data_IF_434720438502
#
_entry.id   IF_434720438502
#
_cell.length_a   1.000
_cell.length_b   1.000
_cell.length_c   1.000
_cell.angle_alpha   90.00
_cell.angle_beta   90.00
_cell.angle_gamma   90.00
#
_symmetry.space_group_name_H-M   'P 1'
#
loop_
_entity.id
_entity.type
_entity.pdbx_description
1 polymer ?
#
# COMPACT_ATOMS: atom_id res chain seq x y z
N UNK A 1 -28.34 -13.75 -2.28
CA UNK A 1 -27.58 -12.46 -1.06
C UNK A 1 -25.79 -12.27 -1.42
N UNK A 2 -25.61 -10.99 -1.67
CA UNK A 2 -24.58 -10.57 -2.09
C UNK A 2 -24.01 -9.93 -0.90
N UNK A 3 -23.78 -10.95 0.04
CA UNK A 3 -22.34 -10.42 0.86
C UNK A 3 -20.98 -9.50 0.71
N UNK A 4 -21.54 -7.99 0.97
CA UNK A 4 -20.78 -7.34 0.99
C UNK A 4 -19.53 -7.91 1.68
N UNK A 5 -18.24 -7.63 1.05
CA UNK A 5 -17.44 -7.32 1.82
C UNK A 5 -17.13 -6.97 2.90
N UNK A 6 -16.50 -7.16 4.23
CA UNK A 6 -16.60 -6.30 5.48
C UNK A 6 -15.74 -5.24 5.17
N UNK A 7 -15.65 -3.58 5.42
CA UNK A 7 -15.24 -2.90 5.11
C UNK A 7 -13.63 -2.75 6.14
N UNK A 8 -13.26 -3.42 7.41
CA UNK A 8 -12.10 -3.74 7.47
C UNK A 8 -11.70 -4.91 6.76
N UNK A 9 -11.79 -5.81 5.94
CA UNK A 9 -11.41 -6.83 5.28
C UNK A 9 -11.43 -6.22 4.04
N UNK A 10 -11.50 -5.39 3.56
CA UNK A 10 -11.22 -4.28 2.57
C UNK A 10 -9.86 -3.55 2.54
N UNK A 11 -10.11 -2.66 3.31
CA UNK A 11 -9.00 -1.98 3.94
C UNK A 11 -7.65 -2.63 4.10
N UNK A 12 -7.89 -4.14 4.65
CA UNK A 12 -6.65 -4.68 5.11
C UNK A 12 -6.07 -5.01 3.98
N UNK A 13 -6.89 -5.70 3.01
CA UNK A 13 -6.37 -6.23 1.11
C UNK A 13 -5.90 -5.19 1.05
N UNK A 14 -6.52 -4.29 0.66
CA UNK A 14 -5.76 -2.74 0.08
C UNK A 14 -4.55 -2.46 0.59
N UNK A 15 -3.91 -2.43 2.28
CA UNK A 15 -2.92 -2.49 2.42
C UNK A 15 -1.75 -3.50 2.02
N UNK A 16 -2.31 -4.79 2.29
CA UNK A 16 -1.47 -5.89 1.76
C UNK A 16 -0.84 -5.51 0.15
N UNK A 17 -2.22 -5.24 -0.93
CA UNK A 17 -1.66 -5.34 -2.18
C UNK A 17 -0.66 -3.85 -1.86
N UNK A 18 -0.91 -2.75 -1.41
CA UNK A 18 -0.09 -1.81 -1.33
C UNK A 18 1.19 -1.86 -1.18
N UNK A 19 1.72 -2.76 -0.20
CA UNK A 19 3.11 -3.46 0.19
C UNK A 19 3.53 -4.10 -0.47
N UNK A 20 2.91 -4.94 -0.96
CA UNK A 20 3.22 -5.92 -2.17
C UNK A 20 3.78 -5.20 -3.32
N UNK A 21 2.97 -4.27 -3.75
CA UNK A 21 3.05 -3.33 -5.29
C UNK A 21 4.47 -3.01 -4.57
N UNK A 22 4.70 -2.18 -3.85
CA UNK A 22 5.83 -1.01 -3.33
C UNK A 22 6.64 -2.33 -3.28
N UNK A 23 6.91 -3.42 -2.80
CA UNK A 23 8.08 -4.33 -2.78
C UNK A 23 8.35 -4.79 -4.10
N UNK A 24 7.66 -4.50 -5.30
CA UNK A 24 7.60 -5.43 -6.45
C UNK A 24 7.08 -6.76 -6.68
N UNK A 25 6.23 -7.00 -5.50
CA UNK A 25 6.32 -8.25 -5.42
C UNK A 25 4.78 -8.69 -6.75
N UNK A 26 4.73 -10.07 -7.23
CA UNK A 26 3.48 -10.05 -7.71
C UNK A 26 2.63 -11.02 -6.86
N UNK A 27 1.46 -11.26 -7.35
CA UNK A 27 0.83 -12.05 -6.64
C UNK A 27 0.84 -13.59 -6.21
N UNK A 28 1.02 -13.93 -7.75
CA UNK A 28 1.95 -15.08 -7.92
C UNK A 28 3.06 -15.53 -6.80
N UNK A 29 4.06 -15.00 -7.03
CA UNK A 29 5.03 -14.75 -5.95
C UNK A 29 4.68 -14.73 -4.53
N UNK A 30 3.90 -13.63 -4.04
CA UNK A 30 2.91 -13.93 -2.63
C UNK A 30 2.83 -14.95 -2.55
N UNK A 31 1.69 -15.76 -3.26
CA UNK A 31 0.80 -16.89 -2.95
C UNK A 31 1.97 -18.10 -2.75
N UNK A 32 3.15 -18.10 -3.61
CA UNK A 32 4.25 -19.20 -3.59
C UNK A 32 4.96 -19.06 -2.29
N UNK A 33 4.52 -17.31 -1.73
CA UNK A 33 5.50 -17.94 -0.32
C UNK A 33 4.38 -17.91 0.84
N UNK A 34 3.07 -17.62 0.51
CA UNK A 34 2.01 -18.36 1.67
C UNK A 34 1.44 -20.12 1.13
N UNK A 35 2.22 -20.76 0.86
CA UNK A 35 1.57 -21.58 -0.01
C UNK A 35 0.00 -21.57 -0.82
N UNK A 36 -0.22 -20.53 -0.80
CA UNK A 36 -1.37 -20.36 -1.80
C UNK A 36 -1.44 -19.93 -2.95
N UNK A 37 -3.03 -20.14 -3.70
CA UNK A 37 -2.69 -19.55 -5.48
C UNK A 37 -2.61 -18.16 -5.66
N UNK A 38 -2.51 -17.92 -6.56
CA UNK A 38 -2.85 -16.11 -6.35
C UNK A 38 -4.75 -15.80 -7.05
N UNK A 39 -5.09 -16.63 -7.25
CA UNK A 39 -6.58 -16.61 -6.74
C UNK A 39 -6.98 -15.88 -5.38
N UNK A 40 -6.49 -16.89 -4.72
CA UNK A 40 -6.46 -16.38 -3.19
C UNK A 40 -6.23 -15.32 -2.30
N UNK A 41 -5.10 -14.92 -3.28
CA UNK A 41 -4.15 -13.99 -2.66
C UNK A 41 -5.10 -12.44 -3.24
N UNK A 42 -5.47 -13.24 -4.54
CA UNK A 42 -6.05 -11.76 -4.88
C UNK A 42 -7.61 -11.63 -4.26
N UNK A 43 -8.19 -12.77 -3.61
CA UNK A 43 -9.43 -12.49 -2.84
C UNK A 43 -9.39 -11.87 -1.67
N UNK A 44 -7.96 -12.00 -1.36
CA UNK A 44 -7.62 -11.09 0.20
C UNK A 44 -7.44 -10.02 -0.45
N UNK A 45 -6.69 -9.13 -1.50
CA UNK A 45 -6.64 -8.01 -1.66
C UNK A 45 -7.51 -7.13 -2.19
N UNK A 46 -8.89 -7.80 -2.86
CA UNK A 46 -10.20 -7.88 -2.63
C UNK A 46 -11.25 -7.47 -1.25
N UNK A 47 -10.77 -8.31 -0.11
CA UNK A 47 -11.42 -8.46 1.14
C UNK A 47 -11.94 -9.39 0.94
N UNK A 48 -12.80 -9.88 -0.43
CA UNK A 48 -13.41 -11.11 -0.27
C UNK A 48 -13.43 -11.84 0.47
N UNK A 49 -12.24 -12.42 0.97
CA UNK A 49 -11.60 -13.71 1.82
C UNK A 49 -11.54 -12.34 3.29
N UNK A 50 -11.70 -12.93 4.42
CA UNK A 50 -11.13 -12.67 5.60
C UNK A 50 -9.57 -13.04 5.46
N UNK A 51 -8.83 -12.45 6.26
CA UNK A 51 -7.61 -12.94 6.76
C UNK A 51 -7.17 -12.82 7.94
N UNK A 52 -6.71 -14.07 8.49
CA UNK A 52 -6.84 -14.13 9.59
C UNK A 52 -5.90 -13.89 10.50
N UNK A 53 -5.54 -14.01 11.23
CA UNK A 53 -4.70 -13.45 12.32
C UNK A 53 -3.06 -14.24 12.15
N UNK A 54 -3.11 -15.43 12.12
CA UNK A 54 -2.08 -16.23 11.89
C UNK A 54 -1.58 -16.01 10.34
N UNK A 55 -2.14 -15.38 9.37
CA UNK A 55 -2.02 -15.18 8.26
C UNK A 55 -1.56 -13.75 7.67
N UNK A 56 -2.16 -13.17 9.08
CA UNK A 56 -1.57 -11.33 8.97
C UNK A 56 -0.05 -11.78 9.37
N UNK A 57 -0.18 -12.51 10.71
CA UNK A 57 1.53 -12.42 11.11
C UNK A 57 2.68 -12.77 10.11
N UNK A 58 2.17 -14.10 9.40
CA UNK A 58 2.96 -14.29 8.57
C UNK A 58 3.13 -13.23 7.17
N UNK A 59 2.32 -12.96 6.59
CA UNK A 59 2.44 -11.70 5.78
C UNK A 59 3.04 -10.22 6.29
N UNK A 60 2.85 -10.34 7.56
CA UNK A 60 3.82 -8.75 7.97
C UNK A 60 5.62 -9.63 8.23
N UNK A 61 5.53 -10.51 8.35
CA UNK A 61 6.92 -11.50 8.25
C UNK A 61 7.39 -11.40 6.37
N UNK A 62 6.45 -11.74 5.60
CA UNK A 62 7.06 -11.80 4.32
C UNK A 62 7.18 -10.37 3.73
N UNK A 63 6.65 -9.19 4.79
CA UNK A 63 6.45 -7.55 3.79
C UNK A 63 7.02 -7.20 4.67
N UNK A 64 7.43 -7.77 5.61
CA UNK A 64 8.25 -6.74 6.46
C UNK A 64 7.88 -5.15 7.07
N UNK A 65 6.74 -5.64 7.56
CA UNK A 65 5.57 -4.80 8.33
C UNK A 65 5.18 -5.23 9.72
N UNK A 66 5.09 -4.52 10.85
CA UNK A 66 4.39 -5.08 11.73
C UNK A 66 2.96 -5.21 10.80
N UNK A 67 2.31 -6.26 11.64
CA UNK A 67 0.84 -6.22 11.59
C UNK A 67 0.02 -4.82 11.55
N UNK A 68 -0.09 -4.51 12.85
CA UNK A 68 -0.18 -2.57 12.66
C UNK A 68 -0.55 -1.82 11.68
N UNK A 69 0.28 -2.28 10.80
CA UNK A 69 0.64 -1.81 9.08
C UNK A 69 -0.54 -2.31 8.30
N UNK A 70 -1.55 -2.62 8.38
CA UNK A 70 -2.77 -3.59 7.54
C UNK A 70 -3.60 -2.72 8.33
N UNK A 71 -3.60 -2.20 9.52
CA UNK A 71 -4.45 -1.52 10.20
C UNK A 71 -4.16 -0.26 10.30
N UNK A 72 -3.12 0.33 9.73
CA UNK A 72 -2.95 2.08 9.25
C UNK A 72 -3.75 2.57 8.55
N UNK A 73 -4.10 4.12 8.60
CA UNK A 73 -5.19 4.69 8.06
C UNK A 73 -6.25 4.11 7.99
N UNK A 74 -7.24 2.98 8.65
CA UNK A 74 -8.32 2.42 8.99
C UNK A 74 -9.26 3.62 8.90
N UNK A 75 -10.05 3.97 8.30
CA UNK A 75 -11.49 4.42 8.20
C UNK A 75 -11.88 4.30 9.53
N UNK A 76 -12.55 5.22 10.31
CA UNK A 76 -13.24 5.37 11.23
C UNK A 76 -14.37 4.54 10.82
N UNK A 77 -14.83 3.57 11.48
CA UNK A 77 -15.85 2.64 11.31
C UNK A 77 -16.95 3.24 11.09
N UNK A 78 -17.98 3.03 11.09
CA UNK A 78 -19.82 3.40 11.14
C UNK A 78 -20.40 3.08 12.99
N UNK A 79 -19.39 2.88 13.64
CA UNK A 79 -19.00 3.11 15.13
C UNK A 79 -19.18 4.42 15.79
N UNK A 80 -19.40 5.81 14.61
CA UNK A 80 -19.92 6.94 15.13
C UNK A 80 -18.44 8.18 15.45
N UNK A 81 -17.58 7.30 14.11
CA UNK A 81 -16.40 8.67 14.34
C UNK A 81 -17.35 9.80 13.48
N UNK A 82 -16.73 10.54 13.68
CA UNK A 82 -17.64 12.06 13.37
C UNK A 82 -17.14 12.08 11.80
N UNK A 83 -17.87 11.73 10.79
CA UNK A 83 -17.45 11.73 9.55
C UNK A 83 -17.13 13.14 8.70
N UNK A 84 -17.88 14.20 9.86
CA UNK A 84 -17.75 15.62 9.87
C UNK A 84 -16.18 16.13 9.83
N UNK A 85 -15.24 15.35 10.66
CA UNK A 85 -14.41 15.56 10.77
C UNK A 85 -12.87 15.54 9.92
N UNK A 86 -13.50 14.49 8.77
CA UNK A 86 -12.35 13.97 7.83
C UNK A 86 -12.36 15.03 6.98
N UNK A 87 -11.60 15.95 6.43
CA UNK A 87 -10.93 16.41 5.23
C UNK A 87 -11.26 16.14 3.83
N UNK A 88 -12.55 16.36 3.56
CA UNK A 88 -12.70 15.84 2.06
C UNK A 88 -12.24 15.35 1.17
N UNK A 89 -11.04 15.62 1.62
CA UNK A 89 -9.51 15.46 0.95
C UNK A 89 -9.30 14.25 1.18
N UNK A 90 -9.31 13.74 1.74
CA UNK A 90 -8.84 12.25 2.79
C UNK A 90 -9.92 11.38 2.41
N UNK A 91 -11.16 11.98 2.22
CA UNK A 91 -11.92 10.60 1.44
C UNK A 91 -11.93 10.15 0.68
N UNK A 92 -11.22 11.31 -0.44
CA UNK A 92 -11.39 10.69 -1.97
C UNK A 92 -10.44 9.68 -2.01
N UNK A 93 -9.66 9.78 -1.05
CA UNK A 93 -8.12 9.26 -1.31
C UNK A 93 -8.13 8.00 -1.49
N UNK A 94 -8.55 7.29 -0.38
CA UNK A 94 -8.70 5.58 -0.55
C UNK A 94 -9.51 4.91 -1.72
N UNK A 95 -10.30 5.97 -1.95
CA UNK A 95 -11.04 5.27 -3.51
C UNK A 95 -10.00 5.34 -4.59
N UNK A 96 -9.03 6.33 -4.55
CA UNK A 96 -7.87 6.52 -5.79
C UNK A 96 -7.31 5.17 -5.82
N UNK A 97 -6.95 4.02 -4.98
CA UNK A 97 -5.90 2.94 -5.02
C UNK A 97 -6.85 1.83 -5.37
N UNK A 98 -7.81 1.73 -6.03
CA UNK A 98 -8.33 0.53 -6.65
C UNK A 98 -6.84 0.14 -7.92
N UNK A 99 -5.76 -0.49 -7.82
CA UNK A 99 -4.91 -0.90 -8.01
C UNK A 99 -5.32 -2.19 -9.22
N UNK A 100 -6.49 -2.05 -9.47
CA UNK A 100 -6.98 -2.95 -10.59
C UNK A 100 -6.12 -3.25 -12.25
N UNK A 101 -5.38 -1.91 -12.26
CA UNK A 101 -4.57 -1.42 -13.26
C UNK A 101 -3.58 -0.58 -13.01
N UNK A 102 -2.27 -0.49 -12.88
CA UNK A 102 -1.01 0.44 -12.58
C UNK A 102 -1.45 1.74 -13.99
N UNK A 103 -2.09 0.84 -14.70
CA UNK A 103 -2.53 2.46 -15.95
C UNK A 103 -3.66 3.50 -15.40
N UNK A 104 -4.49 3.06 -14.46
CA UNK A 104 -5.54 3.58 -13.95
C UNK A 104 -4.95 4.76 -13.31
N UNK A 105 -4.24 4.69 -12.58
CA UNK A 105 -3.22 5.19 -11.41
C UNK A 105 -2.91 6.98 -12.08
N UNK A 106 -2.97 8.06 -11.75
CA UNK A 106 -2.64 9.34 -11.77
C UNK A 106 -1.20 9.13 -12.19
N UNK A 107 -0.66 9.99 -12.99
CA UNK A 107 0.56 10.12 -13.55
C UNK A 107 1.93 10.16 -12.23
N UNK A 108 1.50 10.70 -11.31
CA UNK A 108 2.09 11.06 -9.93
C UNK A 108 2.34 9.65 -9.17
N UNK A 109 1.37 9.15 -9.00
CA UNK A 109 1.10 8.27 -8.15
C UNK A 109 2.01 6.85 -8.71
N UNK A 110 1.36 6.91 -10.26
CA UNK A 110 2.36 5.62 -11.14
C UNK A 110 4.15 5.49 -10.72
N UNK A 111 4.57 7.32 -11.10
CA UNK A 111 5.94 7.55 -11.08
C UNK A 111 6.82 7.29 -9.79
N UNK A 112 6.05 7.34 -8.68
CA UNK A 112 6.53 6.93 -7.39
C UNK A 112 6.32 6.01 -7.26
N UNK A 113 5.63 4.71 -7.55
CA UNK A 113 5.53 3.55 -7.09
C UNK A 113 6.49 2.75 -8.30
N UNK A 114 6.53 3.33 -9.52
CA UNK A 114 7.77 2.71 -10.27
C UNK A 114 8.74 3.28 -9.85
N UNK A 115 9.43 4.16 -9.32
CA UNK A 115 10.66 4.76 -8.88
C UNK A 115 10.80 3.87 -7.31
N UNK A 116 9.73 3.47 -6.67
CA UNK A 116 10.12 2.69 -5.15
C UNK A 116 10.59 1.02 -5.89
N UNK A 117 9.52 0.55 -6.73
CA UNK A 117 9.57 -0.81 -7.35
C UNK A 117 11.15 -0.55 -8.35
N UNK A 118 12.11 0.36 -8.72
CA UNK A 118 13.22 0.61 -9.05
C UNK A 118 14.00 0.48 -8.00
N UNK A 119 13.86 1.25 -7.43
CA UNK A 119 15.01 1.31 -5.81
C UNK A 119 15.04 0.27 -5.43
N UNK A 120 14.13 -0.77 -4.92
CA UNK A 120 13.89 -1.90 -4.45
C UNK A 120 14.83 -2.80 -5.13
N UNK A 121 15.05 -2.64 -6.15
CA UNK A 121 15.25 -4.06 -7.71
C UNK A 121 16.97 -3.49 -7.17
N UNK A 122 17.41 -2.49 -7.12
CA UNK A 122 18.99 -2.51 -6.72
C UNK A 122 19.84 -3.21 -5.31
N UNK A 123 20.34 -4.13 -6.06
CA UNK A 123 21.09 -5.10 -5.66
C UNK A 123 21.79 -4.58 -4.46
N UNK A 124 22.74 -3.38 -4.60
CA UNK A 124 23.62 -2.98 -3.89
C UNK A 124 23.12 -1.55 -2.99
N UNK A 125 23.16 -1.86 -1.59
CA UNK A 125 22.72 -1.27 -0.56
C UNK A 125 23.48 0.34 -0.41
N UNK A 126 24.60 0.24 -0.83
CA UNK A 126 25.11 1.50 -1.03
C UNK A 126 24.65 2.54 -2.13
N UNK A 127 24.72 1.90 -3.31
CA UNK A 127 24.07 2.79 -4.37
C UNK A 127 22.58 3.07 -3.54
N UNK A 128 21.89 2.08 -3.35
CA UNK A 128 20.16 2.50 -3.03
C UNK A 128 20.51 3.85 -1.95
N UNK A 129 21.96 3.69 -0.56
CA UNK A 129 21.46 5.08 0.20
C UNK A 129 22.36 6.18 -0.53
N UNK A 130 23.00 6.22 -1.67
CA UNK A 130 23.20 7.42 -2.18
C UNK A 130 22.36 7.78 -2.87
N UNK A 131 21.68 6.96 -3.96
CA UNK A 131 20.49 7.63 -4.37
C UNK A 131 19.15 8.45 -3.58
N UNK A 132 19.15 7.29 -2.24
CA UNK A 132 18.20 7.77 -1.25
C UNK A 132 18.53 9.32 -0.85
N UNK A 133 19.91 9.47 -0.38
CA UNK A 133 20.04 10.45 -0.20
C UNK A 133 20.73 11.96 -1.17
N UNK A 134 20.69 11.69 -2.44
CA UNK A 134 20.42 12.50 -3.52
C UNK A 134 19.01 12.92 -3.83
N UNK A 135 17.98 12.17 -3.52
CA UNK A 135 16.28 12.27 -3.70
C UNK A 135 16.07 13.16 -2.77
N UNK A 136 16.42 12.93 -1.27
CA UNK A 136 16.21 14.26 -0.12
C UNK A 136 16.98 15.24 -0.21
N UNK A 137 17.89 15.56 -0.98
CA UNK A 137 19.02 16.83 -1.09
C UNK A 137 18.36 17.53 -1.80
N UNK A 138 17.55 16.79 -3.44
CA UNK A 138 16.81 17.28 -4.19
C UNK A 138 15.68 18.44 -3.43
N UNK A 139 15.24 17.33 -3.10
CA UNK A 139 13.57 17.89 -2.49
C UNK A 139 13.85 18.98 -1.26
N UNK A 140 15.10 19.14 -0.90
CA UNK A 140 15.31 19.87 0.30
C UNK A 140 15.92 21.14 -0.37
N UNK A 141 16.33 21.08 -1.50
CA UNK A 141 16.69 22.16 -2.37
C UNK A 141 15.49 22.44 -2.66
N UNK A 142 14.20 22.41 -3.56
CA UNK A 142 13.05 23.16 -4.18
C UNK A 142 12.31 23.27 -2.25
N UNK A 143 12.49 23.14 -1.50
CA UNK A 143 11.45 23.33 -0.65
C UNK A 143 12.05 24.79 0.29
N UNK A 144 13.79 25.04 -0.24
CA UNK A 144 14.41 26.22 0.34
C UNK A 144 14.35 27.69 -1.14
N UNK A 145 14.02 27.24 -1.81
CA UNK A 145 13.34 27.87 -2.87
C UNK A 145 12.24 28.58 -2.99
N UNK A 146 11.08 27.72 -2.23
CA UNK A 146 9.49 27.99 -2.09
C UNK A 146 9.63 29.56 -1.32
N UNK A 147 9.07 30.75 -1.45
CA UNK A 147 9.10 31.74 -0.77
C UNK A 147 7.98 31.03 0.90
N UNK A 148 8.62 31.60 1.95
CA UNK A 148 7.99 31.30 3.18
C UNK A 148 6.83 32.29 2.83
N UNK A 149 5.22 31.35 2.72
CA UNK A 149 3.84 32.15 3.34
C UNK A 149 4.03 32.01 4.56
#
# INVERSE_FOLDING_TARGET
MTDKPNPIDVHVGHRLRLRRTLLGMSQERLGHLLGLTFQQVQKYERGVNRIGSSRLYELGQILHVPVSFFFDDMPEGDGGGAPDSMAPGLAEDPVGFTFDDDRDLPLDKRETLELVRAYNRIPDATIRKRLFELTKALANLDDKRRPAH
#
